data_IF_539030709927
#
_entry.id   IF_539030709927
#
_cell.length_a   1.000
_cell.length_b   1.000
_cell.length_c   1.000
_cell.angle_alpha   90.00
_cell.angle_beta   90.00
_cell.angle_gamma   90.00
#
_symmetry.space_group_name_H-M   'P 1'
#
loop_
_entity.id
_entity.type
_entity.pdbx_description
1 polymer ?
#
# COMPACT_ATOMS: atom_id res chain seq x y z
N UNK A 1 38.66 7.11 55.91
CA UNK A 1 38.93 8.00 54.97
C UNK A 1 37.25 7.44 53.67
N UNK A 2 36.80 8.48 53.48
CA UNK A 2 35.33 8.60 53.07
C UNK A 2 35.28 9.00 51.40
N UNK A 3 35.37 8.05 50.33
CA UNK A 3 35.33 8.29 48.92
C UNK A 3 33.36 8.86 48.60
N UNK A 4 33.26 10.08 48.22
CA UNK A 4 32.02 10.50 47.82
C UNK A 4 31.82 10.22 46.54
N UNK A 5 30.29 9.72 46.29
CA UNK A 5 29.85 9.47 45.24
C UNK A 5 29.28 10.78 44.78
N UNK A 6 29.45 10.81 42.96
CA UNK A 6 28.94 11.81 42.44
C UNK A 6 27.55 12.18 42.32
N UNK A 7 26.50 13.43 42.67
CA UNK A 7 25.65 13.16 42.54
C UNK A 7 25.01 13.45 40.94
N UNK A 8 23.77 12.99 40.86
CA UNK A 8 22.99 12.65 39.49
C UNK A 8 22.49 13.95 38.94
N UNK A 9 22.37 14.27 37.69
CA UNK A 9 21.27 14.84 37.27
C UNK A 9 19.99 14.82 37.34
N UNK A 10 19.78 15.92 37.62
CA UNK A 10 18.35 16.03 37.79
C UNK A 10 18.09 18.00 38.10
N UNK A 11 17.97 18.19 36.77
CA UNK A 11 17.36 19.99 36.49
C UNK A 11 17.09 20.34 34.67
N UNK A 12 16.34 19.56 34.53
CA UNK A 12 15.36 20.44 33.15
C UNK A 12 14.11 20.24 33.04
N UNK A 13 13.10 20.24 33.98
CA UNK A 13 12.01 19.90 33.63
C UNK A 13 11.20 20.76 34.22
N UNK A 14 11.00 22.29 33.94
CA UNK A 14 10.32 23.58 34.21
C UNK A 14 10.10 24.51 33.64
N UNK A 15 9.21 24.21 32.50
CA UNK A 15 8.64 25.19 31.48
C UNK A 15 7.97 25.13 30.86
N UNK A 16 6.84 24.82 31.02
CA UNK A 16 5.80 24.90 30.17
C UNK A 16 4.11 25.63 31.09
N UNK A 17 3.65 25.93 31.02
CA UNK A 17 2.55 26.50 31.44
C UNK A 17 1.62 25.65 31.44
N UNK A 18 0.35 25.46 32.06
CA UNK A 18 -1.07 25.09 31.52
C UNK A 18 -1.94 25.72 30.72
N UNK A 19 -1.57 25.29 29.39
CA UNK A 19 -2.53 26.16 28.43
C UNK A 19 -3.50 25.01 27.87
N UNK A 20 -4.91 25.55 27.11
CA UNK A 20 -5.44 24.19 26.84
C UNK A 20 -4.65 23.38 25.39
N UNK A 21 -4.66 22.17 24.91
CA UNK A 21 -4.12 21.45 23.71
C UNK A 21 -4.59 22.59 22.05
N UNK A 22 -3.87 22.92 21.81
CA UNK A 22 -3.89 23.30 20.29
C UNK A 22 -4.71 22.30 19.44
N UNK A 23 -5.75 23.13 19.25
CA UNK A 23 -6.62 21.80 18.07
C UNK A 23 -6.33 21.98 17.25
N UNK A 24 -5.16 20.99 16.69
CA UNK A 24 -4.73 21.18 15.59
C UNK A 24 -5.67 19.91 14.13
N UNK A 25 -6.22 21.05 13.81
CA UNK A 25 -6.97 20.56 12.44
C UNK A 25 -5.90 20.88 11.22
N UNK A 26 -5.87 19.26 10.74
CA UNK A 26 -5.09 18.95 9.73
C UNK A 26 -3.02 18.21 9.94
N UNK A 27 -3.63 17.00 9.28
CA UNK A 27 -2.49 15.91 8.66
C UNK A 27 -1.83 15.12 9.36
N UNK A 28 -1.39 15.31 10.59
CA UNK A 28 -0.24 14.21 11.69
C UNK A 28 -1.61 13.37 12.08
N UNK A 29 -2.43 12.51 11.59
CA UNK A 29 -3.15 11.21 12.25
C UNK A 29 -2.76 10.20 11.70
N UNK A 30 -1.82 10.19 10.42
CA UNK A 30 -1.17 8.90 10.10
C UNK A 30 0.10 8.25 10.25
N UNK A 31 0.72 8.77 11.09
CA UNK A 31 1.81 8.55 11.18
C UNK A 31 1.63 8.13 12.91
N UNK A 32 0.72 7.91 13.46
CA UNK A 32 0.66 7.49 14.83
C UNK A 32 0.00 5.89 15.33
N UNK A 33 -0.29 5.29 14.36
CA UNK A 33 -1.24 3.92 13.76
C UNK A 33 -0.09 2.76 13.97
N UNK A 34 1.09 3.42 13.30
CA UNK A 34 1.90 2.07 12.99
C UNK A 34 3.58 1.87 13.78
N UNK A 35 3.64 2.34 15.10
CA UNK A 35 4.57 2.16 16.51
C UNK A 35 4.04 1.63 17.46
N UNK A 36 3.44 0.76 17.14
CA UNK A 36 2.54 -0.14 18.92
C UNK A 36 3.33 -1.22 18.59
N UNK A 37 3.65 -1.73 17.81
CA UNK A 37 4.37 -3.46 18.09
C UNK A 37 5.73 -3.80 17.46
N UNK A 38 6.89 -2.31 18.36
CA UNK A 38 8.10 -2.51 18.76
C UNK A 38 9.04 -2.22 19.83
N UNK A 39 8.62 -3.07 21.25
CA UNK A 39 9.11 -2.61 22.16
C UNK A 39 9.18 -4.52 22.58
N UNK A 40 9.88 -4.77 22.44
CA UNK A 40 11.01 -6.16 22.66
C UNK A 40 12.20 -6.56 22.05
N UNK A 41 13.50 -5.53 23.05
CA UNK A 41 14.47 -6.08 23.51
C UNK A 41 15.26 -6.91 22.38
N UNK A 42 16.51 -5.96 21.80
CA UNK A 42 17.92 -6.56 21.84
C UNK A 42 18.74 -5.47 21.58
N UNK A 43 19.84 -5.41 22.65
CA UNK A 43 20.84 -4.29 22.33
C UNK A 43 22.14 -3.98 21.44
N UNK A 44 22.33 -2.85 20.82
CA UNK A 44 23.97 -2.11 20.97
C UNK A 44 24.15 -2.73 19.78
N UNK A 45 24.90 -1.92 18.60
CA UNK A 45 26.46 -1.28 17.72
C UNK A 45 25.94 -0.17 17.50
N UNK A 46 27.55 0.91 17.86
CA UNK A 46 27.45 2.22 17.81
C UNK A 46 27.19 2.84 16.16
N UNK A 47 26.77 3.79 16.38
CA UNK A 47 26.84 5.05 15.63
C UNK A 47 27.58 5.59 14.50
N UNK A 48 27.79 6.01 13.55
CA UNK A 48 28.14 6.89 12.88
C UNK A 48 27.46 8.09 12.35
N UNK A 49 28.03 9.71 12.28
CA UNK A 49 27.37 10.70 12.88
C UNK A 49 27.80 11.23 11.37
N UNK A 50 27.18 11.92 10.47
CA UNK A 50 27.45 12.99 9.54
C UNK A 50 25.92 13.45 8.82
N UNK A 51 25.56 14.40 8.97
CA UNK A 51 25.60 15.66 8.86
C UNK A 51 25.56 16.46 7.21
N UNK A 52 24.81 17.47 7.25
CA UNK A 52 24.68 18.69 6.39
C UNK A 52 23.21 18.19 5.54
N UNK A 53 21.84 19.30 6.16
CA UNK A 53 21.67 20.63 5.50
C UNK A 53 20.70 20.55 4.10
N UNK A 54 19.56 20.80 4.96
CA UNK A 54 18.55 21.47 4.11
C UNK A 54 18.76 22.77 3.87
N UNK A 55 18.11 22.86 2.24
CA UNK A 55 17.27 24.59 2.48
C UNK A 55 16.25 24.07 1.61
N UNK A 56 15.35 25.21 2.51
CA UNK A 56 14.21 25.79 2.37
C UNK A 56 13.60 26.16 1.03
N UNK A 57 12.70 25.45 0.34
CA UNK A 57 12.03 26.19 -0.73
C UNK A 57 10.48 26.70 -0.35
N UNK A 58 10.50 27.92 -0.95
CA UNK A 58 8.96 28.37 -0.39
C UNK A 58 8.00 28.00 -1.62
N UNK A 59 7.05 28.16 -0.95
CA UNK A 59 5.65 27.99 -1.49
C UNK A 59 5.82 28.45 -3.01
N UNK A 60 5.02 28.12 -4.15
CA UNK A 60 4.75 28.77 -5.30
C UNK A 60 3.00 28.73 -5.32
N UNK A 61 2.49 30.19 -5.11
CA UNK A 61 1.01 30.55 -5.27
C UNK A 61 0.85 29.70 -6.76
N UNK A 62 -0.27 29.25 -6.79
CA UNK A 62 -0.91 28.92 -7.98
C UNK A 62 -2.42 29.30 -7.55
N UNK A 63 -2.60 30.03 -8.90
CA UNK A 63 -3.59 30.76 -8.98
C UNK A 63 -4.99 29.90 -9.39
N UNK A 64 -5.96 30.25 -8.69
CA UNK A 64 -7.58 29.25 -9.27
C UNK A 64 -8.44 30.31 -9.74
N UNK A 65 -7.82 30.10 -11.49
CA UNK A 65 -8.94 30.12 -12.19
C UNK A 65 -10.17 29.35 -12.26
N UNK A 66 -11.14 29.88 -11.94
CA UNK A 66 -12.75 29.19 -12.16
C UNK A 66 -13.40 29.54 -13.10
N UNK A 67 -14.34 29.11 -14.24
CA UNK A 67 -15.27 29.97 -14.71
C UNK A 67 -16.50 28.84 -14.64
N UNK A 68 -17.21 28.96 -14.17
CA UNK A 68 -18.44 28.01 -14.40
C UNK A 68 -20.28 28.96 -14.04
N UNK A 69 -20.64 29.41 -14.77
CA UNK A 69 -21.19 30.34 -15.57
C UNK A 69 -22.63 29.26 -16.04
N UNK A 70 -23.63 29.74 -15.87
CA UNK A 70 -25.45 29.37 -16.35
C UNK A 70 -25.97 28.36 -15.96
N UNK A 71 -26.76 28.37 -15.27
CA UNK A 71 -28.24 28.26 -15.68
C UNK A 71 -28.81 27.10 -16.50
N UNK A 72 -29.58 26.19 -16.10
CA UNK A 72 -30.53 25.76 -16.78
C UNK A 72 -31.70 25.76 -15.62
N UNK A 73 -32.99 26.13 -16.40
CA UNK A 73 -34.46 26.45 -16.06
C UNK A 73 -35.16 25.30 -16.70
N UNK A 74 -35.97 24.64 -15.60
CA UNK A 74 -37.38 24.41 -16.02
C UNK A 74 -37.54 23.09 -16.85
N UNK A 75 -38.11 21.85 -16.55
CA UNK A 75 -39.64 21.85 -16.98
C UNK A 75 -40.07 20.23 -15.93
N UNK A 76 -41.18 20.68 -15.39
CA UNK A 76 -42.10 19.67 -14.90
C UNK A 76 -42.71 18.49 -16.07
N UNK A 77 -42.91 17.10 -15.37
CA UNK A 77 -43.91 16.53 -15.98
C UNK A 77 -43.91 15.79 -15.00
N UNK A 78 -45.52 15.47 -14.44
CA UNK A 78 -46.12 14.51 -13.74
C UNK A 78 -46.99 13.52 -14.64
N UNK A 79 -47.20 12.16 -13.86
CA UNK A 79 -48.31 11.28 -14.60
C UNK A 79 -47.30 9.84 -14.43
N UNK A 80 -47.81 9.11 -14.25
CA UNK A 80 -48.81 8.31 -13.51
C UNK A 80 -48.66 6.75 -13.67
N UNK A 81 -49.17 6.30 -12.60
CA UNK A 81 -49.29 4.67 -12.50
C UNK A 81 -48.27 3.40 -12.60
N UNK A 82 -48.86 2.62 -12.30
CA UNK A 82 -49.27 1.70 -11.23
C UNK A 82 -48.82 0.54 -10.89
N UNK A 83 -49.42 0.14 -9.69
CA UNK A 83 -49.52 -0.73 -8.88
C UNK A 83 -49.51 -2.24 -9.83
N UNK A 84 -48.39 -3.04 -9.02
CA UNK A 84 -48.11 -4.33 -8.97
C UNK A 84 -47.22 -5.23 -8.72
N UNK A 85 -47.64 -5.91 -7.40
CA UNK A 85 -47.52 -7.13 -7.23
C UNK A 85 -45.80 -7.36 -6.37
N UNK A 86 -46.35 -7.09 -5.03
CA UNK A 86 -46.01 -7.77 -3.75
C UNK A 86 -45.61 -9.69 -4.24
N UNK A 87 -44.35 -10.15 -4.15
CA UNK A 87 -44.39 -11.89 -3.31
C UNK A 87 -43.22 -11.13 -2.85
N UNK A 88 -43.02 -11.74 -1.25
CA UNK A 88 -42.14 -11.70 -0.35
C UNK A 88 -40.81 -12.84 -0.93
N UNK A 89 -39.74 -12.49 -1.78
CA UNK A 89 -38.64 -12.63 -1.79
C UNK A 89 -37.96 -13.25 -0.26
N UNK A 90 -37.90 -14.88 0.03
CA UNK A 90 -37.52 -15.29 0.85
C UNK A 90 -35.89 -14.07 1.28
N UNK A 91 -36.39 -13.59 2.20
CA UNK A 91 -34.29 -13.23 3.21
C UNK A 91 -33.48 -13.99 2.70
N UNK A 92 -32.93 -14.02 1.26
CA UNK A 92 -30.76 -14.53 1.53
C UNK A 92 -30.34 -13.80 2.75
N UNK A 93 -30.43 -13.93 3.66
CA UNK A 93 -29.44 -13.59 4.34
C UNK A 93 -28.27 -14.12 4.54
N UNK A 94 -27.60 -13.73 3.33
CA UNK A 94 -26.22 -14.20 2.95
C UNK A 94 -25.26 -12.39 2.63
N UNK A 95 -24.23 -12.81 3.72
CA UNK A 95 -23.52 -11.53 4.14
C UNK A 95 -23.32 -10.24 3.71
N UNK A 96 -24.01 -9.29 4.88
CA UNK A 96 -23.22 -7.79 4.78
C UNK A 96 -22.80 -7.67 5.91
N UNK A 97 -21.79 -8.85 6.09
CA UNK A 97 -20.30 -9.22 6.90
C UNK A 97 -19.41 -9.62 5.75
N UNK A 98 -18.56 -8.94 5.04
CA UNK A 98 -17.42 -8.19 5.16
C UNK A 98 -17.00 -7.48 4.21
N UNK A 99 -17.47 -6.41 3.50
CA UNK A 99 -17.31 -5.63 2.64
C UNK A 99 -15.29 -5.08 3.29
N UNK A 100 -15.73 -4.33 4.15
CA UNK A 100 -14.37 -4.21 4.90
C UNK A 100 -12.94 -4.86 4.93
N UNK A 101 -13.15 -6.03 4.78
CA UNK A 101 -11.56 -7.52 5.27
C UNK A 101 -11.20 -8.08 3.77
N UNK A 102 -12.59 -7.66 3.10
CA UNK A 102 -12.26 -7.95 1.18
C UNK A 102 -11.46 -6.26 0.95
N UNK A 103 -11.65 -5.25 0.78
CA UNK A 103 -10.64 -4.46 1.12
C UNK A 103 -9.38 -3.99 1.56
N UNK A 104 -8.96 -4.71 2.83
CA UNK A 104 -8.37 -4.62 3.42
C UNK A 104 -7.06 -5.48 2.99
N UNK A 105 -7.45 -6.86 2.91
CA UNK A 105 -7.06 -7.68 1.73
C UNK A 105 -6.98 -7.48 0.31
N UNK A 106 -7.32 -6.44 -0.30
CA UNK A 106 -6.74 -6.44 -0.98
C UNK A 106 -5.55 -4.88 -1.23
N UNK A 107 -6.01 -4.19 -0.28
CA UNK A 107 -4.94 -2.87 0.13
C UNK A 107 -3.59 -4.09 0.48
N UNK A 108 -3.38 -4.96 0.29
CA UNK A 108 -2.51 -6.03 1.47
C UNK A 108 -1.88 -6.76 -0.25
N UNK A 109 -2.44 -7.10 -0.96
CA UNK A 109 -2.09 -7.73 -2.60
C UNK A 109 -1.63 -6.22 -3.03
N UNK A 110 -1.66 -5.56 -2.83
CA UNK A 110 -1.44 -4.39 -3.62
C UNK A 110 0.41 -3.74 -3.10
N UNK A 111 0.11 -4.02 -1.93
CA UNK A 111 1.31 -3.51 -1.06
C UNK A 111 2.29 -4.97 -1.32
N UNK A 112 1.20 -6.22 -1.90
CA UNK A 112 2.90 -6.98 -2.40
C UNK A 112 3.05 -6.95 -3.64
N UNK A 113 1.97 -6.72 -4.43
CA UNK A 113 2.16 -6.13 -5.74
C UNK A 113 3.76 -5.09 -6.09
N UNK A 114 3.53 -3.96 -5.17
CA UNK A 114 4.62 -3.06 -5.04
C UNK A 114 5.70 -3.69 -4.56
N UNK A 115 5.49 -4.28 -3.67
CA UNK A 115 6.77 -4.52 -3.10
C UNK A 115 7.74 -6.37 -4.34
N UNK A 116 7.05 -6.36 -5.49
CA UNK A 116 7.65 -7.22 -6.51
C UNK A 116 8.20 -6.41 -7.50
N UNK A 117 7.53 -5.40 -7.73
CA UNK A 117 8.10 -4.15 -8.85
C UNK A 117 9.16 -3.84 -8.15
N UNK A 118 9.04 -3.46 -7.48
CA UNK A 118 10.69 -2.54 -6.20
C UNK A 118 11.70 -3.29 -5.94
N UNK A 119 12.12 -4.81 -6.59
CA UNK A 119 12.34 -5.12 -5.42
C UNK A 119 13.92 -4.98 -6.24
N UNK A 120 14.32 -4.50 -7.64
CA UNK A 120 15.21 -4.06 -7.93
C UNK A 120 15.87 -3.15 -7.53
N UNK A 121 14.99 -2.15 -7.05
CA UNK A 121 15.18 -0.63 -6.77
C UNK A 121 14.51 0.41 -8.01
N UNK A 122 13.61 -0.06 -8.83
CA UNK A 122 13.04 0.48 -9.48
C UNK A 122 12.02 0.42 -10.75
N UNK A 123 10.72 0.69 -9.80
CA UNK A 123 9.62 0.30 -11.29
C UNK A 123 9.67 0.87 -12.38
N UNK A 124 9.48 -0.23 -13.75
CA UNK A 124 9.16 -0.13 -14.79
C UNK A 124 7.97 0.62 -14.75
N UNK A 125 7.22 1.42 -15.75
CA UNK A 125 6.29 1.81 -16.47
C UNK A 125 5.17 0.93 -17.05
N UNK A 126 5.61 0.16 -17.35
CA UNK A 126 4.80 -0.99 -17.58
C UNK A 126 4.00 -1.92 -16.31
N UNK A 127 4.88 -2.41 -15.24
CA UNK A 127 4.08 -2.34 -13.74
C UNK A 127 3.75 -1.43 -13.18
N UNK A 128 3.78 -0.14 -13.48
CA UNK A 128 3.41 0.96 -12.59
C UNK A 128 2.05 1.13 -13.36
N UNK A 129 1.98 1.10 -14.74
CA UNK A 129 0.25 1.15 -14.96
C UNK A 129 -0.14 -0.13 -14.47
N UNK A 130 0.15 -1.51 -14.07
CA UNK A 130 -0.73 -2.62 -13.46
C UNK A 130 -0.90 -2.31 -12.18
N UNK A 131 0.15 -1.82 -11.60
CA UNK A 131 0.01 -1.41 -10.23
C UNK A 131 -1.30 -0.11 -9.77
N UNK A 132 -1.20 0.82 -11.01
CA UNK A 132 -2.53 1.65 -10.67
C UNK A 132 -3.30 1.44 -11.40
N UNK A 133 -4.11 0.41 -11.96
CA UNK A 133 -5.19 -0.54 -12.30
C UNK A 133 -5.66 -1.17 -10.66
N UNK A 134 -5.03 -1.78 -10.15
CA UNK A 134 -4.83 -2.33 -9.07
C UNK A 134 -5.11 -1.77 -8.17
N UNK A 135 -4.69 -0.50 -8.12
CA UNK A 135 -4.93 0.92 -6.96
C UNK A 135 -5.98 1.32 -6.69
N UNK A 136 -6.29 1.72 -8.37
CA UNK A 136 -8.11 2.48 -8.64
C UNK A 136 -9.18 1.04 -8.33
N UNK A 137 -8.96 0.23 -8.29
CA UNK A 137 -9.82 -1.16 -8.02
C UNK A 137 -9.81 -1.19 -6.36
N UNK A 138 -9.11 -1.06 -5.79
CA UNK A 138 -8.71 -1.20 -4.37
C UNK A 138 -9.37 0.12 -3.58
N UNK A 139 -9.53 1.03 -4.65
CA UNK A 139 -9.82 2.68 -4.00
C UNK A 139 -8.35 3.37 -3.18
N UNK A 140 -7.26 2.77 -3.62
CA UNK A 140 -6.07 4.04 -3.25
C UNK A 140 -5.68 4.96 -3.92
N UNK A 141 -5.21 6.26 -3.94
CA UNK A 141 -5.48 7.15 -4.65
C UNK A 141 -3.46 7.51 -5.09
N UNK A 142 -3.41 7.79 -5.95
CA UNK A 142 -2.13 8.33 -6.57
C UNK A 142 -1.21 8.66 -5.48
N UNK A 143 -1.09 9.47 -4.51
CA UNK A 143 -0.08 9.45 -3.71
C UNK A 143 0.12 8.78 -2.92
N UNK A 144 -0.49 8.12 -2.59
CA UNK A 144 -0.92 6.98 -1.33
C UNK A 144 -0.19 5.63 -2.64
N UNK A 145 -0.71 5.47 -3.52
CA UNK A 145 0.35 4.17 -4.39
C UNK A 145 1.99 4.40 -4.90
N UNK A 146 2.08 6.09 -4.97
CA UNK A 146 3.35 6.36 -4.94
C UNK A 146 4.38 6.08 -3.98
N UNK A 147 3.84 6.84 -2.39
CA UNK A 147 4.74 6.73 -1.21
C UNK A 147 4.42 4.82 -1.25
N UNK A 148 3.87 3.82 -2.06
CA UNK A 148 4.06 2.39 -1.76
C UNK A 148 5.44 1.96 -2.60
N UNK A 149 5.29 2.98 -3.75
CA UNK A 149 6.43 2.68 -4.47
C UNK A 149 7.79 2.86 -4.36
N UNK A 150 8.09 3.71 -3.63
CA UNK A 150 9.10 4.58 -3.01
C UNK A 150 9.50 3.61 -2.03
N UNK A 151 8.83 3.75 -1.16
CA UNK A 151 9.41 2.53 -0.31
C UNK A 151 9.62 1.30 -0.13
N UNK A 152 8.94 0.22 -1.71
CA UNK A 152 9.06 -0.89 -1.89
C UNK A 152 10.45 -0.82 -3.01
N UNK A 153 10.72 0.44 -3.65
CA UNK A 153 12.12 0.41 -4.20
C UNK A 153 13.43 0.78 -3.00
N UNK A 154 13.14 1.25 -2.13
CA UNK A 154 13.79 1.92 -0.68
C UNK A 154 13.97 0.85 0.90
N UNK A 155 13.03 0.34 0.86
CA UNK A 155 13.31 -0.60 1.97
C UNK A 155 12.91 -2.00 1.66
N UNK A 156 14.21 -3.33 1.58
CA UNK A 156 13.65 -4.25 1.60
C UNK A 156 13.14 -5.18 2.42
N UNK A 157 13.02 -4.29 3.55
CA UNK A 157 12.44 -5.77 4.86
C UNK A 157 11.08 -4.85 5.06
N UNK A 158 10.51 -4.01 3.69
CA UNK A 158 9.04 -3.82 4.19
C UNK A 158 8.29 -5.11 3.73
N UNK A 159 8.85 -5.80 2.94
CA UNK A 159 7.73 -7.16 2.68
C UNK A 159 7.72 -7.80 3.58
N UNK A 160 8.59 -8.05 4.79
CA UNK A 160 8.72 -8.96 5.68
C UNK A 160 7.51 -8.80 6.69
N UNK A 161 6.97 -7.59 6.82
CA UNK A 161 6.31 -7.17 8.40
C UNK A 161 4.99 -7.02 7.87
N UNK A 162 4.28 -7.12 6.43
CA UNK A 162 3.09 -7.03 5.97
C UNK A 162 1.95 -7.51 5.62
N UNK A 163 2.50 -8.96 5.83
CA UNK A 163 1.46 -10.49 4.94
C UNK A 163 1.04 -11.22 6.02
N UNK A 164 0.62 -10.82 7.06
CA UNK A 164 -0.50 -11.56 8.01
C UNK A 164 -1.73 -12.05 6.99
N UNK A 165 -2.23 -11.30 6.45
CA UNK A 165 -3.50 -11.51 6.57
C UNK A 165 -4.25 -11.96 4.74
N UNK A 166 -3.18 -12.65 4.04
CA UNK A 166 -3.32 -12.66 2.85
C UNK A 166 -3.90 -14.34 2.06
N UNK A 167 -4.36 -15.06 3.63
CA UNK A 167 -4.40 -16.66 3.46
C UNK A 167 -5.61 -16.87 2.59
N UNK A 168 -6.61 -16.15 2.19
CA UNK A 168 -7.32 -16.01 1.34
C UNK A 168 -7.66 -16.42 0.23
N UNK A 169 -7.18 -16.01 -0.46
CA UNK A 169 -6.99 -16.47 -2.15
C UNK A 169 -5.38 -17.12 -2.56
N UNK A 170 -5.05 -18.00 -2.53
CA UNK A 170 -3.36 -17.47 -2.66
C UNK A 170 -3.01 -17.93 -4.22
N UNK A 171 -4.03 -18.91 -5.04
CA UNK A 171 -3.81 -18.87 -6.08
C UNK A 171 -4.41 -17.60 -7.14
N UNK A 172 -4.93 -16.63 -6.53
CA UNK A 172 -5.89 -15.86 -7.36
C UNK A 172 -4.46 -14.26 -6.83
N UNK A 173 -4.61 -14.77 -5.48
CA UNK A 173 -3.48 -13.73 -5.50
C UNK A 173 -1.77 -13.58 -5.82
N UNK A 174 -1.49 -15.15 -6.20
CA UNK A 174 0.05 -15.48 -7.04
C UNK A 174 -0.20 -15.11 -8.69
N UNK A 175 -1.09 -15.74 -8.99
CA UNK A 175 -1.45 -15.13 -10.11
C UNK A 175 -1.29 -13.08 -10.65
N UNK A 176 -2.17 -12.90 -10.23
CA UNK A 176 -1.75 -11.37 -9.71
C UNK A 176 -0.29 -10.79 -9.66
N UNK A 177 0.41 -11.55 -8.84
CA UNK A 177 1.91 -11.10 -8.43
C UNK A 177 2.94 -11.26 -9.86
N UNK A 178 2.45 -12.75 -10.13
CA UNK A 178 3.02 -12.99 -11.49
C UNK A 178 2.62 -11.81 -12.25
N UNK A 179 1.50 -11.36 -12.65
CA UNK A 179 1.38 -10.58 -14.18
C UNK A 179 1.98 -8.78 -13.65
N UNK A 180 2.24 -8.52 -12.06
CA UNK A 180 3.01 -7.59 -12.40
C UNK A 180 4.38 -7.84 -12.37
N UNK A 181 5.04 -9.18 -11.80
CA UNK A 181 6.47 -8.97 -12.64
C UNK A 181 6.83 -9.51 -13.75
N UNK A 182 5.92 -9.81 -14.70
CA UNK A 182 5.92 -10.00 -16.25
C UNK A 182 5.47 -8.66 -16.40
N UNK A 183 5.44 -8.07 -16.22
CA UNK A 183 4.64 -6.37 -17.05
C UNK A 183 5.64 -6.26 -17.60
N UNK A 184 6.67 -5.82 -17.16
CA UNK A 184 7.99 -5.10 -18.29
C UNK A 184 8.27 -6.39 -19.26
N UNK A 185 7.90 -7.41 -19.84
CA UNK A 185 8.08 -8.60 -20.57
C UNK A 185 9.50 -9.44 -19.94
N UNK A 186 9.89 -9.25 -18.82
CA UNK A 186 10.83 -10.46 -18.29
C UNK A 186 10.79 -10.39 -16.73
N UNK A 187 11.25 -11.60 -16.33
CA UNK A 187 11.51 -11.95 -14.77
C UNK A 187 12.39 -12.38 -14.18
N UNK A 188 12.48 -11.38 -13.46
CA UNK A 188 14.25 -11.20 -12.86
C UNK A 188 14.46 -12.54 -11.71
N UNK A 189 15.91 -12.79 -11.34
CA UNK A 189 15.54 -13.58 -10.28
C UNK A 189 15.41 -13.09 -8.81
N UNK A 190 15.97 -11.82 -8.93
CA UNK A 190 15.31 -11.24 -7.37
C UNK A 190 13.84 -11.07 -7.40
N UNK A 191 12.75 -10.90 -8.22
CA UNK A 191 11.56 -11.00 -8.07
C UNK A 191 10.92 -12.37 -8.05
N UNK A 192 11.53 -13.55 -8.59
CA UNK A 192 11.16 -14.83 -8.29
C UNK A 192 11.48 -15.09 -6.93
N UNK A 193 12.87 -14.61 -6.40
CA UNK A 193 12.87 -15.02 -5.21
C UNK A 193 11.94 -14.54 -3.95
N UNK A 194 11.24 -13.50 -3.92
CA UNK A 194 10.58 -12.39 -3.51
C UNK A 194 8.77 -13.39 -3.40
N UNK A 195 8.80 -13.91 -5.16
CA UNK A 195 7.59 -14.36 -5.19
C UNK A 195 7.34 -15.88 -4.80
N UNK A 196 8.71 -16.64 -4.85
CA UNK A 196 8.71 -17.66 -3.76
C UNK A 196 8.28 -17.63 -1.88
N UNK A 197 9.36 -15.72 -1.69
CA UNK A 197 9.21 -15.70 -0.20
C UNK A 197 7.43 -15.62 0.03
N UNK A 198 6.60 -14.92 -1.20
CA UNK A 198 5.15 -14.75 -0.77
C UNK A 198 4.25 -16.22 -0.96
N UNK A 199 4.86 -17.12 -1.68
CA UNK A 199 4.44 -18.09 -2.05
C UNK A 199 4.00 -19.39 -0.86
N UNK A 200 5.16 -19.00 0.01
CA UNK A 200 5.02 -19.30 1.63
C UNK A 200 4.85 -19.37 2.13
N UNK A 201 4.20 -18.29 2.51
CA UNK A 201 3.39 -17.33 3.11
C UNK A 201 2.06 -17.51 3.29
N UNK A 202 1.95 -17.72 1.81
CA UNK A 202 0.43 -18.27 1.02
C UNK A 202 0.05 -19.52 1.94
N UNK A 203 0.78 -20.33 1.84
CA UNK A 203 0.94 -21.99 2.26
C UNK A 203 0.79 -22.65 0.74
N UNK A 204 1.40 -21.79 -0.18
CA UNK A 204 1.48 -22.59 -1.73
C UNK A 204 2.88 -23.56 -1.82
N UNK A 205 2.35 -24.68 -2.45
CA UNK A 205 3.23 -25.70 -2.20
C UNK A 205 4.50 -25.02 -3.43
N UNK A 206 5.42 -26.17 -3.45
CA UNK A 206 6.72 -25.58 -4.20
C UNK A 206 7.04 -26.12 -5.74
N UNK A 207 6.32 -27.38 -5.73
CA UNK A 207 5.20 -27.96 -7.22
C UNK A 207 4.57 -26.93 -7.91
N UNK A 208 3.65 -26.44 -6.92
CA UNK A 208 2.07 -25.33 -7.07
C UNK A 208 3.13 -24.24 -7.86
N UNK A 209 3.87 -23.87 -7.58
CA UNK A 209 4.86 -22.59 -7.64
C UNK A 209 5.45 -23.00 -8.92
N UNK A 210 6.28 -23.76 -8.66
CA UNK A 210 6.92 -24.10 -10.03
C UNK A 210 6.22 -24.45 -11.43
N UNK A 211 5.39 -24.78 -10.86
CA UNK A 211 4.15 -24.77 -12.57
C UNK A 211 3.47 -23.47 -12.68
N UNK A 212 3.20 -22.65 -11.79
CA UNK A 212 2.78 -21.32 -12.47
C UNK A 212 3.99 -20.49 -12.79
N UNK A 213 5.26 -20.69 -11.67
CA UNK A 213 6.44 -20.47 -12.75
C UNK A 213 6.90 -20.24 -14.20
N UNK A 214 6.64 -21.95 -14.84
CA UNK A 214 6.57 -22.20 -15.87
C UNK A 214 5.48 -21.56 -16.89
N UNK A 215 4.50 -21.42 -16.43
CA UNK A 215 3.70 -21.25 -17.19
C UNK A 215 3.67 -19.55 -17.41
N UNK A 216 4.42 -19.06 -16.56
CA UNK A 216 4.35 -17.58 -17.01
C UNK A 216 5.64 -16.86 -17.38
N UNK A 217 6.38 -17.78 -17.62
CA UNK A 217 7.71 -18.03 -18.37
C UNK A 217 7.26 -18.49 -20.09
N UNK A 218 6.72 -19.20 -19.94
CA UNK A 218 6.06 -19.75 -21.64
C UNK A 218 5.18 -18.63 -22.18
N UNK A 219 4.43 -17.67 -21.24
CA UNK A 219 3.63 -16.91 -21.47
C UNK A 219 4.92 -15.59 -22.17
N UNK A 220 5.49 -15.19 -21.28
CA UNK A 220 6.81 -14.20 -21.90
C UNK A 220 7.45 -14.36 -23.05
N UNK A 221 7.56 -16.13 -23.41
CA UNK A 221 8.02 -16.19 -24.52
C UNK A 221 7.36 -16.47 -25.78
N UNK A 222 6.06 -16.70 -25.85
CA UNK A 222 5.00 -16.81 -26.71
C UNK A 222 4.43 -14.98 -26.80
N UNK A 223 4.45 -14.17 -25.99
CA UNK A 223 4.56 -12.76 -26.21
C UNK A 223 5.97 -12.48 -27.05
N UNK A 224 7.19 -12.17 -26.57
CA UNK A 224 8.39 -12.13 -27.31
C UNK A 224 8.18 -12.79 -29.03
N UNK A 225 7.47 -13.80 -29.27
CA UNK A 225 7.40 -14.46 -30.08
C UNK A 225 6.40 -13.29 -31.45
N UNK A 226 5.30 -12.95 -30.65
CA UNK A 226 4.60 -12.54 -31.42
C UNK A 226 4.45 -10.67 -31.78
N UNK A 227 5.76 -10.04 -31.04
CA UNK A 227 5.61 -9.03 -31.26
C UNK A 227 6.70 -8.77 -32.34
N UNK A 228 6.17 -8.83 -33.93
CA UNK A 228 7.45 -8.13 -34.96
C UNK A 228 7.98 -7.09 -34.91
N UNK A 229 9.68 -7.47 -34.62
CA UNK A 229 10.47 -6.06 -34.40
C UNK A 229 10.28 -5.02 -35.96
#
# INVERSE_FOLDING_TARGET
MVTSMPRSAAAKAAAYPPGPPPRTTSCECMRAFFNIVAASRFPSIRAVRSGSTQPERKPRDWLVVRPSGRLTTGRSHLSGRSTSHARPRTTSSRSRRFPAMEAMRKVEVLRAACCVAGVDGATSDAERRVLQRLADEVGVGEASLRAMIERAEEDRSFFEQQFKVLKAEPKATMQLLFRVAVADGDLKRSEATVLKGLATRLDVTPEQFDSWLKQAIEFLRAKRASEPG
#
